data_IF_049185249084
#
_entry.id   IF_049185249084
#
_cell.length_a   1.000
_cell.length_b   1.000
_cell.length_c   1.000
_cell.angle_alpha   90.00
_cell.angle_beta   90.00
_cell.angle_gamma   90.00
#
_symmetry.space_group_name_H-M   'P 1'
#
loop_
_entity.id
_entity.type
_entity.pdbx_description
1 polymer ?
#
# COMPACT_ATOMS: atom_id res chain seq x y z
N UNK A 1 -12.15 11.13 7.93
CA UNK A 1 -11.57 10.16 7.72
C UNK A 1 -12.63 9.06 8.28
N UNK A 2 -13.91 9.43 8.35
CA UNK A 2 -14.93 8.09 8.62
C UNK A 2 -14.75 6.89 8.28
N UNK A 3 -15.13 6.85 7.26
CA UNK A 3 -14.67 5.02 6.24
C UNK A 3 -13.85 4.46 6.16
N UNK A 4 -12.52 5.15 6.40
CA UNK A 4 -11.16 4.22 6.66
C UNK A 4 -11.09 3.89 7.52
N UNK A 5 -11.26 4.49 8.83
CA UNK A 5 -11.65 3.85 9.96
C UNK A 5 -12.26 2.53 10.26
N UNK A 6 -13.50 2.51 9.64
CA UNK A 6 -14.57 2.09 9.52
C UNK A 6 -14.42 0.25 8.88
N UNK A 7 -13.46 0.29 8.05
CA UNK A 7 -13.13 -0.22 6.68
C UNK A 7 -12.70 -1.65 7.48
N UNK A 8 -12.65 -2.84 7.37
CA UNK A 8 -11.87 -4.18 7.66
C UNK A 8 -11.19 -4.32 6.63
N UNK A 9 -11.43 -4.02 5.23
CA UNK A 9 -10.95 -4.55 3.97
C UNK A 9 -11.01 -3.30 2.68
N UNK A 10 -10.31 -3.36 2.14
CA UNK A 10 -9.88 -2.32 1.16
C UNK A 10 -9.63 -3.45 0.01
N UNK A 11 -10.23 -3.37 -1.34
CA UNK A 11 -10.16 -4.15 -2.76
C UNK A 11 -9.88 -2.86 -3.49
N UNK A 12 -9.08 -3.38 -4.54
CA UNK A 12 -8.63 -2.40 -5.65
C UNK A 12 -8.94 -3.75 -6.23
N UNK A 13 -9.85 -2.87 -7.91
CA UNK A 13 -9.69 -3.74 -9.17
C UNK A 13 -9.56 -3.12 -10.16
N UNK A 14 -8.83 -2.21 -9.99
CA UNK A 14 -8.59 -1.05 -10.82
C UNK A 14 -7.66 -1.51 -12.23
N UNK A 15 -7.47 -0.86 -13.71
CA UNK A 15 -6.81 -1.56 -14.50
C UNK A 15 -5.82 -0.95 -14.88
N UNK A 16 -5.55 0.39 -14.08
CA UNK A 16 -4.04 1.34 -14.15
C UNK A 16 -3.94 1.97 -12.59
N UNK A 17 -2.96 1.56 -12.15
CA UNK A 17 -2.83 2.45 -10.76
C UNK A 17 -1.15 2.46 -10.58
N UNK A 18 -0.91 3.67 -10.05
CA UNK A 18 0.71 4.22 -10.29
C UNK A 18 0.84 4.20 -8.95
N UNK A 19 0.25 4.82 -7.77
CA UNK A 19 0.86 4.99 -6.29
C UNK A 19 -0.06 4.09 -5.51
N UNK A 20 -1.37 3.89 -5.80
CA UNK A 20 -2.43 3.20 -5.24
C UNK A 20 -2.77 3.97 -3.39
N UNK A 21 -2.61 5.65 -3.64
CA UNK A 21 -2.49 6.29 -2.37
C UNK A 21 -4.06 5.98 -1.74
N UNK A 22 -4.94 5.48 -2.39
CA UNK A 22 -6.15 5.30 -1.69
C UNK A 22 -5.91 4.13 -0.72
N UNK A 23 -5.05 2.99 -1.30
CA UNK A 23 -5.16 1.36 -1.03
C UNK A 23 -3.96 2.09 0.33
N UNK A 24 -2.72 2.69 0.15
CA UNK A 24 -2.24 3.38 0.94
C UNK A 24 -2.44 3.87 2.56
N UNK A 25 -3.72 4.70 2.13
CA UNK A 25 -4.67 5.25 3.57
C UNK A 25 -5.22 4.04 3.95
N UNK A 26 -6.14 3.69 3.45
CA UNK A 26 -6.97 2.12 3.85
C UNK A 26 -6.00 1.38 4.73
N UNK A 27 -4.68 1.01 3.99
CA UNK A 27 -3.95 0.11 5.02
C UNK A 27 -3.36 0.31 6.61
N UNK A 28 -2.64 2.00 5.99
CA UNK A 28 -2.37 2.61 7.09
C UNK A 28 -3.54 2.64 8.35
N UNK A 29 -5.22 3.04 7.82
CA UNK A 29 -5.85 3.26 8.47
C UNK A 29 -6.07 1.75 8.95
N UNK A 30 -5.73 1.08 8.62
CA UNK A 30 -6.34 -0.48 9.62
C UNK A 30 -6.83 -1.85 8.66
N UNK A 31 -7.30 -1.14 7.23
CA UNK A 31 -7.57 -2.25 6.53
C UNK A 31 -6.93 -3.43 5.77
N UNK A 32 -7.39 -4.21 5.84
CA UNK A 32 -6.99 -5.57 4.89
C UNK A 32 -6.81 -5.34 3.51
N UNK A 33 -5.67 -4.99 2.82
CA UNK A 33 -6.08 -5.48 1.28
C UNK A 33 -6.23 -6.44 0.96
N UNK A 34 -6.81 -6.43 -0.68
CA UNK A 34 -7.36 -7.20 -1.68
C UNK A 34 -6.56 -6.52 -2.85
N UNK A 35 -5.27 -6.82 -3.43
CA UNK A 35 -5.05 -5.91 -4.68
C UNK A 35 -4.78 -6.86 -6.01
N UNK A 36 -4.79 -6.63 -6.91
CA UNK A 36 -4.63 -7.16 -8.33
C UNK A 36 -2.68 -7.55 -8.47
N UNK A 37 -2.42 -8.94 -8.97
CA UNK A 37 -1.18 -8.95 -8.55
C UNK A 37 -0.70 -8.70 -10.47
N UNK A 38 -0.71 -7.49 -10.14
CA UNK A 38 -0.29 -6.69 -11.25
C UNK A 38 -0.03 -4.84 -10.42
N UNK A 39 0.27 -4.03 -11.73
CA UNK A 39 0.20 -2.45 -11.14
C UNK A 39 1.29 -2.31 -10.70
N UNK A 40 1.25 -1.43 -9.75
CA UNK A 40 2.33 -0.74 -8.74
C UNK A 40 2.25 -1.86 -7.33
N UNK A 41 1.26 -2.52 -6.99
CA UNK A 41 1.04 -3.45 -5.99
C UNK A 41 1.93 -4.51 -5.65
N UNK A 42 2.68 -5.50 -6.47
CA UNK A 42 3.54 -6.51 -5.97
C UNK A 42 5.26 -5.87 -5.73
N UNK A 43 4.81 -4.33 -6.32
CA UNK A 43 6.17 -3.53 -5.76
C UNK A 43 5.79 -2.64 -4.45
N UNK A 44 5.02 -2.67 -4.57
CA UNK A 44 4.49 -2.23 -2.64
C UNK A 44 4.29 -2.71 -1.49
N UNK A 45 3.99 -4.69 -1.83
CA UNK A 45 3.72 -5.43 -1.07
C UNK A 45 4.74 -6.24 -0.68
N UNK A 46 5.24 -6.53 0.51
CA UNK A 46 6.21 -7.25 0.88
C UNK A 46 5.90 -8.96 0.05
N UNK A 47 6.64 -9.40 -0.75
CA UNK A 47 6.58 -11.07 -1.10
C UNK A 47 6.31 -11.78 -0.37
N UNK A 48 6.50 -11.78 0.84
CA UNK A 48 6.40 -12.41 1.77
C UNK A 48 4.36 -12.39 2.61
N UNK A 49 3.99 -11.56 1.96
CA UNK A 49 2.29 -11.91 2.03
C UNK A 49 1.53 -11.44 0.73
N UNK A 50 2.54 -11.59 -0.45
CA UNK A 50 1.71 -11.79 -2.08
C UNK A 50 0.74 -12.78 -2.01
N UNK A 51 0.73 -13.90 -1.65
CA UNK A 51 0.11 -15.30 -1.60
C UNK A 51 -1.64 -14.68 -0.36
N UNK A 52 -1.07 -13.72 0.01
CA UNK A 52 -2.76 -13.40 1.23
C UNK A 52 -2.85 -12.57 0.78
N UNK A 53 -2.65 -11.58 0.05
CA UNK A 53 -3.27 -10.13 -0.13
C UNK A 53 -3.08 -10.07 -1.99
N UNK A 54 -2.77 -10.84 -2.85
CA UNK A 54 -2.37 -10.23 -3.94
C UNK A 54 -3.28 -11.39 -4.38
N UNK A 55 -4.30 -11.18 -6.26
CA UNK A 55 -4.98 -12.09 -6.69
C UNK A 55 -4.76 -11.60 -7.69
N UNK A 56 -4.95 -12.65 -8.85
CA UNK A 56 -4.92 -12.77 -10.17
C UNK A 56 -6.16 -12.93 -11.13
N UNK A 57 -7.31 -13.29 -10.67
CA UNK A 57 -8.87 -13.15 -11.21
C UNK A 57 -9.70 -13.41 -10.24
N UNK A 58 -10.82 -13.30 -11.04
CA UNK A 58 -11.65 -12.92 -10.37
C UNK A 58 -12.27 -13.79 -9.21
N UNK A 59 -11.67 -15.14 -10.30
CA UNK A 59 -12.25 -16.61 -8.86
C UNK A 59 -11.51 -15.86 -7.54
N UNK A 60 -9.98 -15.93 -7.44
CA UNK A 60 -8.82 -15.80 -6.63
C UNK A 60 -9.27 -14.55 -5.98
N UNK A 61 -9.64 -13.14 -6.53
CA UNK A 61 -10.44 -12.49 -5.56
C UNK A 61 -11.74 -12.93 -4.93
N UNK A 62 -12.62 -13.36 -5.15
CA UNK A 62 -13.83 -13.86 -4.48
C UNK A 62 -13.26 -14.94 -3.32
N UNK A 63 -12.43 -15.47 -3.63
CA UNK A 63 -11.90 -16.91 -2.35
C UNK A 63 -11.38 -16.35 -1.41
N UNK A 64 -9.93 -15.19 -1.73
CA UNK A 64 -9.23 -14.04 -0.98
C UNK A 64 -10.48 -13.22 -0.12
N UNK A 65 -11.52 -12.71 -0.50
CA UNK A 65 -12.37 -11.82 0.06
C UNK A 65 -13.13 -12.31 0.88
N UNK A 66 -14.01 -13.99 0.71
CA UNK A 66 -14.30 -14.53 1.45
C UNK A 66 -13.59 -15.32 2.68
N UNK A 67 -12.29 -15.48 2.47
CA UNK A 67 -11.20 -15.63 3.71
C UNK A 67 -11.22 -14.83 4.47
N UNK A 68 -10.88 -13.40 3.86
CA UNK A 68 -10.71 -12.28 5.06
C UNK A 68 -11.68 -12.04 5.46
N UNK A 69 -13.33 -12.10 5.07
CA UNK A 69 -13.93 -11.93 5.65
C UNK A 69 -14.64 -12.42 7.12
N UNK A 70 -13.89 -14.22 6.37
CA UNK A 70 -14.08 -14.93 7.62
C UNK A 70 -13.29 -15.11 8.92
N UNK A 71 -12.00 -14.41 8.36
CA UNK A 71 -10.98 -14.94 9.31
C UNK A 71 -10.15 -13.26 10.08
N UNK A 72 -10.59 -12.61 10.80
CA UNK A 72 -10.26 -11.90 11.44
C UNK A 72 -8.73 -11.46 11.95
N UNK A 73 -8.33 -12.83 12.52
CA UNK A 73 -6.80 -12.89 13.18
C UNK A 73 -6.33 -12.81 11.99
N UNK A 74 -6.18 -13.02 10.77
CA UNK A 74 -5.50 -13.03 9.76
C UNK A 74 -5.52 -11.69 9.06
N UNK A 75 -6.95 -10.71 8.99
CA UNK A 75 -6.74 -9.55 8.89
C UNK A 75 -5.46 -8.66 9.48
N UNK A 76 -5.85 -8.83 11.20
CA UNK A 76 -4.74 -8.27 12.11
C UNK A 76 -4.09 -8.34 11.88
N UNK A 77 -3.25 -9.84 12.06
CA UNK A 77 -2.27 -10.42 11.55
C UNK A 77 -1.82 -9.51 9.79
N UNK A 78 -1.94 -9.33 8.86
CA UNK A 78 -1.50 -8.60 7.83
C UNK A 78 -1.99 -7.16 8.13
N UNK A 79 -2.47 -6.47 8.49
CA UNK A 79 -2.78 -5.17 8.77
C UNK A 79 -0.96 -4.50 9.62
N UNK A 80 -0.88 -5.96 10.94
CA UNK A 80 0.11 -5.07 11.42
C UNK A 80 1.26 -5.28 10.98
N UNK A 81 1.45 -6.49 9.90
CA UNK A 81 2.83 -6.15 8.91
C UNK A 81 2.41 -5.28 8.06
N UNK A 82 1.72 -4.95 7.69
CA UNK A 82 1.74 -3.79 6.89
C UNK A 82 1.47 -2.41 7.23
N UNK A 83 1.58 -1.96 8.56
CA UNK A 83 0.93 -0.82 8.95
C UNK A 83 2.59 0.36 9.07
N UNK A 84 3.40 -0.81 9.26
CA UNK A 84 4.75 0.23 9.07
C UNK A 84 5.41 0.02 7.91
N UNK A 85 5.00 -0.32 6.81
CA UNK A 85 5.62 -0.12 5.47
C UNK A 85 4.42 0.60 4.86
N UNK A 86 3.26 0.99 5.52
CA UNK A 86 2.04 1.92 4.62
C UNK A 86 3.35 3.72 5.29
N UNK A 87 3.56 3.72 6.85
CA UNK A 87 4.10 4.53 7.18
C UNK A 87 4.91 5.47 7.03
N UNK A 88 6.02 4.51 6.10
CA UNK A 88 6.91 5.02 5.09
C UNK A 88 6.92 6.21 4.22
N UNK A 89 5.54 6.25 3.65
CA UNK A 89 5.01 6.83 3.02
C UNK A 89 4.04 8.29 3.81
N UNK A 90 4.17 8.46 5.03
CA UNK A 90 3.94 9.84 5.87
C UNK A 90 4.80 11.14 5.27
N UNK A 91 4.25 12.17 5.26
CA UNK A 91 4.69 12.95 4.53
C UNK A 91 5.49 13.96 5.56
N UNK A 92 5.77 13.41 7.15
CA UNK A 92 6.64 14.10 7.61
C UNK A 92 8.20 13.76 7.21
N UNK A 93 8.12 11.96 7.04
CA UNK A 93 9.18 11.65 6.47
C UNK A 93 9.72 11.98 4.81
N UNK A 94 8.98 11.67 3.65
CA UNK A 94 8.71 11.97 2.52
C UNK A 94 9.29 13.32 2.17
N UNK A 95 9.04 14.18 2.90
CA UNK A 95 8.89 15.64 2.53
C UNK A 95 10.70 16.12 2.61
N UNK A 96 11.08 15.60 3.87
CA UNK A 96 12.54 15.42 4.37
C UNK A 96 13.26 15.20 3.27
N UNK A 97 13.38 13.74 2.45
CA UNK A 97 13.79 13.70 1.42
C UNK A 97 14.25 14.49 0.11
N UNK A 98 12.82 14.78 -0.22
CA UNK A 98 12.37 15.43 -1.10
C UNK A 98 13.41 16.97 -1.07
N UNK A 99 13.49 17.38 0.38
CA UNK A 99 14.08 18.76 0.32
C UNK A 99 15.79 18.39 0.41
N UNK A 100 16.08 17.15 1.03
CA UNK A 100 17.56 16.72 0.94
C UNK A 100 17.82 16.92 -0.71
N UNK A 101 17.36 16.04 -1.75
CA UNK A 101 17.65 15.66 -3.29
C UNK A 101 16.69 16.63 -4.16
N UNK A 102 16.28 18.01 -3.63
CA UNK A 102 16.28 18.86 -4.63
C UNK A 102 17.18 19.76 -4.11
N UNK A 103 17.61 19.83 -2.75
CA UNK A 103 18.93 20.83 -2.53
C UNK A 103 20.37 20.43 -3.18
N UNK A 104 20.83 18.95 -3.17
CA UNK A 104 21.30 18.81 -3.88
C UNK A 104 21.47 19.10 -5.52
N UNK A 105 20.78 19.12 -6.19
CA UNK A 105 20.45 19.63 -7.77
C UNK A 105 21.03 21.02 -7.89
N UNK A 106 20.65 22.21 -6.90
CA UNK A 106 20.76 23.17 -6.80
C UNK A 106 22.62 23.07 -7.06
N UNK A 107 23.29 22.38 -5.74
CA UNK A 107 24.42 22.35 -5.20
C UNK A 107 25.33 22.19 -6.65
N UNK A 108 24.49 20.72 -7.49
CA UNK A 108 25.68 19.92 -8.50
C UNK A 108 25.31 21.38 -9.78
N UNK A 109 24.11 22.18 -10.25
CA UNK A 109 24.42 23.41 -11.20
C UNK A 109 25.28 23.95 -10.83
N UNK A 110 25.44 24.46 -9.70
CA UNK A 110 26.58 25.15 -9.08
C UNK A 110 28.01 24.93 -9.31
N UNK A 111 28.39 23.89 -9.36
CA UNK A 111 29.77 23.28 -9.56
C UNK A 111 29.84 22.85 -11.11
N UNK A 112 28.78 22.80 -11.94
CA UNK A 112 28.87 22.24 -13.46
C UNK A 112 29.15 23.92 -14.37
N UNK A 113 29.00 24.91 -13.82
CA UNK A 113 28.77 26.59 -14.20
C UNK A 113 30.41 26.80 -13.80
#
# INVERSE_FOLDING_TARGET
>A
RRILRSADIVISTADHEFFGIAITEAIYAGAAPLLPDRLVYPERIPEKLHDRVLYRDTPELVDGLVRLIKNSAERTAIVTALHSEMGRFDWSAIAADYDTRLASLVTRSATTA
#
